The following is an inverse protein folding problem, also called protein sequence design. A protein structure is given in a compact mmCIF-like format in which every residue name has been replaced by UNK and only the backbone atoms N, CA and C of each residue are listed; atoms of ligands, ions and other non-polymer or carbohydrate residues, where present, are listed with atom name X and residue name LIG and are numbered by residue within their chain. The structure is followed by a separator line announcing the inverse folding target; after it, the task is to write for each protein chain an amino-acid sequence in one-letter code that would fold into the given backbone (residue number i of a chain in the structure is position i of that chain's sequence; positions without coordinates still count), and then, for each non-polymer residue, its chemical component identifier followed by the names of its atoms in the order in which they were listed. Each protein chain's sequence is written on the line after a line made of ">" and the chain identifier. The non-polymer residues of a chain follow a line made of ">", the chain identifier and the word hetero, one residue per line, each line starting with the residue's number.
data_IF_919421717234
#
_entry.id   IF_919421717234
#
_cell.length_a   1.000
_cell.length_b   1.000
_cell.length_c   1.000
_cell.angle_alpha   90.00
_cell.angle_beta   90.00
_cell.angle_gamma   90.00
#
_symmetry.space_group_name_H-M   'P 1'
#
loop_
_entity.id
_entity.type
_entity.pdbx_description
1 polymer ?
#
# COMPACT_ATOMS: atom_id res chain seq x y z
N UNK A 1 38.00 73.59 -28.34
CA UNK A 1 36.41 72.50 -28.68
C UNK A 1 36.23 71.90 -27.05
N UNK A 2 35.22 72.40 -26.63
CA UNK A 2 34.26 71.70 -25.50
C UNK A 2 33.08 70.29 -26.22
N UNK A 3 33.61 69.42 -25.35
CA UNK A 3 32.82 68.16 -25.88
C UNK A 3 31.32 68.43 -24.94
N UNK A 4 30.63 68.42 -26.06
CA UNK A 4 28.91 68.44 -24.85
C UNK A 4 28.74 67.18 -24.69
N UNK A 5 28.59 66.73 -23.87
CA UNK A 5 28.40 65.54 -22.91
C UNK A 5 26.61 65.65 -23.15
N UNK A 6 26.04 64.99 -24.02
CA UNK A 6 24.61 64.78 -24.08
C UNK A 6 24.14 63.69 -23.32
N UNK A 7 23.59 64.15 -22.25
CA UNK A 7 23.53 63.20 -21.01
C UNK A 7 22.19 62.45 -21.57
N UNK A 8 22.88 61.10 -21.51
CA UNK A 8 21.65 59.82 -21.44
C UNK A 8 20.88 59.67 -20.69
N UNK A 9 19.47 60.13 -21.31
CA UNK A 9 18.20 60.08 -20.37
C UNK A 9 17.68 58.60 -21.06
N UNK A 10 18.69 57.73 -20.11
CA UNK A 10 17.91 56.09 -20.16
C UNK A 10 17.08 55.91 -18.98
N UNK A 11 16.20 56.82 -18.51
CA UNK A 11 15.28 56.38 -17.69
C UNK A 11 14.48 55.28 -17.88
N UNK A 12 14.18 53.92 -18.11
CA UNK A 12 13.39 53.05 -17.99
C UNK A 12 11.86 53.51 -17.46
N UNK A 13 10.80 53.83 -18.17
CA UNK A 13 9.73 54.70 -17.77
C UNK A 13 9.19 53.89 -16.97
N UNK A 14 9.00 54.82 -15.66
CA UNK A 14 8.25 54.01 -14.17
C UNK A 14 7.07 52.84 -14.86
N UNK A 15 6.24 53.53 -15.69
CA UNK A 15 5.08 52.68 -15.89
C UNK A 15 5.16 51.31 -16.92
N UNK A 16 6.45 51.27 -17.12
CA UNK A 16 6.85 49.63 -17.56
C UNK A 16 7.48 48.87 -16.98
N UNK A 17 8.16 49.37 -15.28
CA UNK A 17 8.26 48.48 -14.22
C UNK A 17 7.36 48.02 -13.66
N UNK A 18 6.36 49.26 -13.86
CA UNK A 18 4.61 48.77 -13.13
C UNK A 18 4.14 47.39 -13.54
N UNK A 19 4.20 47.35 -15.22
CA UNK A 19 3.60 46.67 -16.22
C UNK A 19 4.44 45.36 -16.07
N UNK A 20 5.51 45.08 -15.71
CA UNK A 20 6.68 43.69 -15.57
C UNK A 20 6.28 43.12 -14.29
N UNK A 21 6.16 44.13 -13.01
CA UNK A 21 5.70 43.65 -11.73
C UNK A 21 3.83 42.84 -11.84
N UNK A 22 3.20 43.49 -12.61
CA UNK A 22 1.68 43.07 -13.05
C UNK A 22 2.04 41.77 -13.32
N UNK A 23 2.62 41.88 -14.78
CA UNK A 23 2.74 40.89 -15.19
C UNK A 23 3.68 39.48 -14.54
N UNK A 24 4.15 39.52 -13.33
CA UNK A 24 4.94 38.26 -12.69
C UNK A 24 3.93 38.00 -11.73
N UNK A 25 3.10 38.62 -10.92
CA UNK A 25 2.57 38.65 -9.82
C UNK A 25 1.08 37.38 -10.75
N UNK A 26 0.77 38.19 -11.57
CA UNK A 26 -0.40 37.63 -12.50
C UNK A 26 -0.04 36.17 -13.15
N UNK A 27 1.24 35.90 -13.68
CA UNK A 27 1.56 34.26 -13.77
C UNK A 27 1.73 33.67 -12.65
N UNK A 28 2.62 34.37 -11.34
CA UNK A 28 2.54 33.94 -10.32
C UNK A 28 0.78 32.74 -9.97
N UNK A 29 0.26 33.99 -9.89
CA UNK A 29 -1.50 33.84 -9.48
C UNK A 29 -2.26 32.69 -10.40
N UNK A 30 -2.20 32.75 -11.88
CA UNK A 30 -2.12 31.70 -12.87
C UNK A 30 -1.83 30.56 -12.57
N UNK A 31 -0.47 30.32 -11.66
CA UNK A 31 -0.06 28.86 -11.59
C UNK A 31 -0.83 28.44 -9.96
N UNK A 32 -0.52 29.66 -9.41
CA UNK A 32 -1.17 28.94 -7.75
C UNK A 32 -2.77 28.47 -7.82
N UNK A 33 -3.41 28.76 -9.24
CA UNK A 33 -4.49 28.32 -9.40
C UNK A 33 -4.66 26.55 -10.14
N UNK A 34 -3.38 26.39 -10.14
CA UNK A 34 -3.32 24.66 -10.76
C UNK A 34 -3.67 23.78 -9.04
N UNK A 35 -5.18 24.35 -8.76
CA UNK A 35 -5.86 23.60 -7.52
C UNK A 35 -5.51 22.32 -7.59
N UNK A 36 -4.98 21.66 -6.38
CA UNK A 36 -4.76 20.42 -5.71
C UNK A 36 -6.00 19.85 -5.98
N UNK A 37 -6.06 19.25 -6.95
CA UNK A 37 -7.35 18.11 -7.51
C UNK A 37 -6.60 17.09 -6.53
N UNK A 38 -7.30 16.97 -5.28
CA UNK A 38 -7.19 15.75 -4.73
C UNK A 38 -7.47 14.65 -5.64
N UNK A 39 -6.34 14.20 -6.00
CA UNK A 39 -6.84 12.75 -6.76
C UNK A 39 -7.67 11.96 -6.48
N UNK A 40 -8.52 11.84 -6.89
CA UNK A 40 -9.89 10.68 -6.61
C UNK A 40 -9.24 9.59 -6.82
N UNK A 41 -9.22 9.06 -5.10
CA UNK A 41 -8.49 7.81 -4.81
C UNK A 41 -10.01 6.80 -5.58
N UNK A 42 -10.12 5.90 -6.41
CA UNK A 42 -11.50 5.84 -6.85
C UNK A 42 -11.16 3.95 -6.48
N UNK A 43 -9.73 3.39 -5.98
CA UNK A 43 -9.93 2.11 -5.28
C UNK A 43 -10.03 2.08 -4.01
N UNK A 44 -11.20 1.07 -3.42
CA UNK A 44 -11.81 1.77 -1.75
C UNK A 44 -10.09 0.32 -1.45
N UNK A 45 -9.22 0.84 -1.24
CA UNK A 45 -8.31 -0.71 -0.31
C UNK A 45 -9.05 -0.58 0.83
N UNK A 46 -8.58 -2.18 1.11
CA UNK A 46 -8.72 -2.93 2.64
C UNK A 46 -7.83 -3.10 3.23
N UNK A 47 -7.15 -2.46 4.12
CA UNK A 47 -6.29 -3.20 4.95
C UNK A 47 -5.71 -4.74 5.25
N UNK A 48 -4.80 -4.84 5.00
CA UNK A 48 -4.28 -6.53 5.29
C UNK A 48 -4.80 -7.22 6.17
N UNK A 49 -5.08 -6.75 7.56
CA UNK A 49 -5.79 -7.41 8.77
C UNK A 49 -7.36 -8.10 8.26
N UNK A 50 -7.66 -7.30 7.28
CA UNK A 50 -8.77 -8.64 6.26
C UNK A 50 -8.45 -9.73 5.74
N UNK A 51 -7.74 -9.88 5.61
CA UNK A 51 -7.10 -10.86 4.50
C UNK A 51 -7.46 -12.06 4.84
N UNK A 52 -7.53 -12.25 6.53
CA UNK A 52 -8.28 -13.77 6.73
C UNK A 52 -9.64 -13.67 6.95
N UNK A 53 -10.46 -12.72 7.04
CA UNK A 53 -11.45 -13.15 7.48
C UNK A 53 -12.60 -12.63 6.09
N UNK A 54 -11.79 -11.82 4.76
CA UNK A 54 -12.57 -11.54 4.11
C UNK A 54 -12.25 -12.68 2.84
N UNK A 55 -10.96 -13.25 2.94
CA UNK A 55 -11.11 -13.82 1.78
C UNK A 55 -12.36 -15.30 1.64
N UNK A 56 -12.56 -15.81 2.77
CA UNK A 56 -13.38 -17.08 2.52
C UNK A 56 -14.28 -16.59 2.32
N UNK A 57 -15.03 -15.34 2.16
CA UNK A 57 -16.49 -14.96 2.06
C UNK A 57 -17.20 -14.45 0.99
N UNK A 58 -15.96 -13.83 -0.36
CA UNK A 58 -16.59 -13.14 -1.26
C UNK A 58 -15.88 -13.74 -2.80
N UNK A 59 -15.69 -15.23 -2.56
CA UNK A 59 -15.19 -16.09 -4.00
C UNK A 59 -14.21 -15.24 -4.99
N UNK A 60 -13.94 -14.15 -4.37
CA UNK A 60 -12.97 -13.18 -5.62
C UNK A 60 -11.63 -13.11 -4.99
N UNK A 61 -10.83 -13.17 -6.19
CA UNK A 61 -9.33 -13.24 -5.96
C UNK A 61 -8.92 -11.76 -5.31
N UNK A 62 -7.75 -12.37 -4.50
CA UNK A 62 -7.47 -11.20 -3.32
C UNK A 62 -6.35 -10.30 -4.24
N UNK A 63 -6.22 -9.00 -4.70
CA UNK A 63 -5.42 -7.96 -5.10
C UNK A 63 -4.65 -7.56 -4.29
N UNK A 64 -3.33 -8.02 -3.67
CA UNK A 64 -2.61 -7.13 -2.88
C UNK A 64 -1.87 -6.50 -3.64
N UNK A 65 -1.55 -5.24 -2.92
CA UNK A 65 -0.78 -4.01 -3.31
C UNK A 65 0.03 -3.86 -1.93
N UNK A 66 1.58 -3.88 -2.35
CA UNK A 66 2.25 -3.85 -1.31
C UNK A 66 3.60 -2.32 -1.47
N UNK A 67 3.16 -1.31 -0.45
CA UNK A 67 3.75 -0.55 -0.70
C UNK A 67 5.02 0.00 0.03
N UNK A 68 5.74 0.79 -0.25
CA UNK A 68 6.92 1.42 0.35
C UNK A 68 7.13 2.38 1.02
N UNK A 69 6.75 2.52 2.70
CA UNK A 69 7.24 3.91 3.29
C UNK A 69 7.97 4.91 2.65
N UNK A 70 7.01 5.80 2.50
CA UNK A 70 7.79 7.20 1.61
C UNK A 70 8.33 6.97 0.65
N UNK A 71 7.80 5.76 -1.04
CA UNK A 71 8.45 5.70 -2.31
C UNK A 71 7.81 6.42 -2.84
N UNK A 72 8.98 7.20 -3.46
CA UNK A 72 8.44 7.73 -4.46
C UNK A 72 7.28 7.50 -6.04
N UNK A 73 8.08 6.02 -6.27
CA UNK A 73 7.22 5.24 -6.80
C UNK A 73 6.16 4.46 -6.74
N UNK A 74 5.81 4.40 -5.37
CA UNK A 74 4.16 4.21 -4.37
C UNK A 74 3.16 5.23 -4.72
N UNK A 75 4.17 6.82 -4.43
CA UNK A 75 2.89 7.69 -4.93
C UNK A 75 2.68 7.93 -6.50
N UNK A 76 3.78 7.79 -7.29
CA UNK A 76 3.53 7.66 -8.83
C UNK A 76 2.25 6.83 -9.26
N UNK A 77 2.55 5.01 -8.60
CA UNK A 77 1.68 4.05 -8.86
C UNK A 77 0.33 4.87 -8.26
N UNK A 78 -0.32 5.24 -7.11
CA UNK A 78 -1.19 6.07 -6.52
C UNK A 78 -2.25 7.20 -7.32
N UNK A 79 -1.03 8.06 -7.95
CA UNK A 79 -1.92 9.11 -8.79
C UNK A 79 -2.06 8.44 -10.19
N UNK A 80 -1.11 7.83 -10.94
CA UNK A 80 -1.63 8.01 -12.53
C UNK A 80 -1.90 6.13 -12.66
N UNK A 81 -2.07 5.54 -11.79
CA UNK A 81 -2.70 3.78 -12.36
C UNK A 81 -3.80 3.97 -11.41
N UNK A 82 -4.12 4.20 -10.02
CA UNK A 82 -5.18 3.69 -9.26
C UNK A 82 -5.99 4.81 -9.66
N UNK A 83 -5.66 6.00 -10.04
CA UNK A 83 -6.72 7.08 -10.00
C UNK A 83 -7.07 7.41 -11.74
N UNK A 84 -6.68 5.95 -12.56
CA UNK A 84 -7.01 5.81 -14.09
C UNK A 84 -8.26 4.98 -13.65
N UNK A 85 -9.62 5.57 -14.16
CA UNK A 85 -11.06 4.70 -13.89
C UNK A 85 -11.24 3.76 -14.40
N UNK A 86 -10.57 3.22 -15.63
CA UNK A 86 -10.65 1.96 -16.29
C UNK A 86 -10.11 0.97 -15.56
N UNK A 87 -8.54 0.91 -14.83
CA UNK A 87 -8.03 0.06 -13.58
C UNK A 87 -8.86 0.04 -12.78
N UNK A 88 -9.00 1.19 -11.82
CA UNK A 88 -10.34 1.51 -10.71
C UNK A 88 -11.52 0.13 -10.82
N UNK A 89 -11.96 0.38 -12.12
CA UNK A 89 -13.39 -0.33 -12.27
C UNK A 89 -12.93 -1.36 -12.49
N UNK A 90 -11.60 -1.87 -13.14
CA UNK A 90 -11.13 -3.26 -13.04
C UNK A 90 -11.20 -4.00 -11.58
N UNK A 91 -10.32 -3.30 -10.91
CA UNK A 91 -10.34 -4.00 -9.88
C UNK A 91 -11.03 -4.29 -9.05
N UNK A 92 -12.34 -2.87 -8.71
CA UNK A 92 -13.69 -3.57 -7.80
C UNK A 92 -14.50 -4.23 -8.02
N UNK A 93 -14.92 -4.50 -9.49
CA UNK A 93 -15.53 -5.50 -10.24
C UNK A 93 -14.94 -6.10 -10.18
N UNK A 94 -13.55 -6.64 -10.21
CA UNK A 94 -13.41 -8.08 -10.57
C UNK A 94 -12.08 -9.15 -9.51
N UNK A 95 -11.54 -7.82 -8.28
CA UNK A 95 -11.08 -8.66 -7.81
C UNK A 95 -11.58 -7.52 -6.01
N UNK A 96 -10.54 -8.63 -5.01
CA UNK A 96 -10.58 -7.83 -3.62
C UNK A 96 -9.37 -7.05 -2.83
N UNK A 97 -9.38 -5.57 -3.43
CA UNK A 97 -8.21 -4.68 -3.49
C UNK A 97 -7.83 -4.66 -1.97
N UNK A 98 -6.88 -5.30 -1.22
CA UNK A 98 -5.94 -5.10 -0.23
C UNK A 98 -4.71 -4.28 -0.32
N UNK A 99 -4.41 -3.70 0.77
CA UNK A 99 -2.78 -3.15 0.60
C UNK A 99 -2.06 -3.55 2.02
N UNK A 100 -1.10 -3.44 1.62
CA UNK A 100 -0.20 -4.08 2.14
C UNK A 100 1.30 -3.22 2.54
N UNK A 101 1.14 -2.41 3.94
CA UNK A 101 1.77 -1.88 3.84
C UNK A 101 3.72 -2.28 4.42
N UNK A 102 4.54 -1.13 4.55
CA UNK A 102 6.03 -1.56 4.53
C UNK A 102 5.95 -2.12 6.22
N UNK A 103 6.67 -3.05 6.59
CA UNK A 103 7.16 -3.46 7.19
C UNK A 103 7.47 -2.79 8.49
N UNK A 104 8.44 -1.53 8.24
CA UNK A 104 9.05 -0.60 8.99
C UNK A 104 8.20 0.34 10.05
N UNK A 105 6.96 0.24 8.99
CA UNK A 105 5.70 1.06 10.22
C UNK A 105 5.13 0.63 11.34
N UNK A 106 5.48 -0.42 11.83
CA UNK A 106 4.72 -1.47 12.30
C UNK A 106 6.00 -1.59 13.57
N UNK A 107 5.55 -2.50 14.79
CA UNK A 107 6.21 -2.55 15.46
C UNK A 107 5.95 -4.24 15.81
N UNK A 108 6.44 -5.25 16.75
CA UNK A 108 6.09 -6.30 16.94
C UNK A 108 5.41 -6.82 17.64
N UNK A 109 4.01 -7.65 17.00
CA UNK A 109 4.30 -9.28 16.13
C UNK A 109 3.41 -8.65 14.86
N UNK A 110 3.18 -7.25 14.34
CA UNK A 110 2.74 -7.18 13.34
C UNK A 110 3.77 -7.03 11.88
N UNK A 111 4.91 -6.62 12.41
CA UNK A 111 5.56 -6.10 11.59
C UNK A 111 6.63 -7.60 11.15
N UNK A 112 6.30 -8.57 11.50
CA UNK A 112 6.83 -9.70 11.52
C UNK A 112 6.04 -10.70 10.42
N UNK A 113 4.40 -10.52 10.73
CA UNK A 113 3.42 -10.94 9.76
C UNK A 113 3.52 -10.66 8.40
N UNK A 114 3.93 -8.64 8.36
CA UNK A 114 4.38 -8.58 7.10
C UNK A 114 5.28 -8.83 6.64
N UNK A 115 6.35 -8.95 7.15
CA UNK A 115 7.47 -9.57 6.71
C UNK A 115 7.63 -10.92 5.96
N UNK A 116 6.87 -11.46 6.87
CA UNK A 116 6.01 -13.04 5.82
C UNK A 116 5.38 -12.89 4.92
N UNK A 117 4.73 -12.21 4.83
CA UNK A 117 3.39 -11.76 3.80
C UNK A 117 4.77 -11.37 2.39
N UNK A 118 5.56 -10.33 2.71
CA UNK A 118 6.60 -10.05 1.78
C UNK A 118 7.40 -11.04 1.21
N UNK A 119 7.95 -11.90 2.28
CA UNK A 119 8.72 -13.66 1.84
C UNK A 119 7.80 -14.26 1.11
N UNK A 120 6.70 -14.70 1.74
CA UNK A 120 5.63 -15.66 0.57
C UNK A 120 5.46 -15.54 -0.51
N UNK A 121 5.06 -14.16 -1.12
CA UNK A 121 4.87 -13.95 -2.33
C UNK A 121 6.18 -13.30 -2.81
N UNK A 122 7.36 -12.96 -2.58
CA UNK A 122 8.81 -12.87 -2.95
C UNK A 122 8.83 -11.54 -3.40
N UNK A 123 8.34 -10.29 -3.03
CA UNK A 123 8.19 -9.24 -3.01
C UNK A 123 9.26 -8.37 -2.91
N UNK A 124 10.61 -8.65 -4.08
CA UNK A 124 11.65 -7.89 -4.07
C UNK A 124 12.02 -6.57 -4.02
N UNK A 125 10.55 -5.96 -4.35
CA UNK A 125 10.61 -4.40 -4.75
C UNK A 125 9.26 -3.77 -4.52
N UNK A 126 9.39 -2.30 -4.23
CA UNK A 126 8.02 -2.05 -3.98
C UNK A 126 7.54 -0.02 -4.78
N UNK A 127 6.90 -0.20 -5.75
CA UNK A 127 5.23 -0.79 -5.51
C UNK A 127 5.38 -2.04 -6.01
N UNK A 128 4.52 -2.83 -5.54
CA UNK A 128 4.44 -4.53 -6.44
C UNK A 128 3.11 -5.12 -6.53
N UNK A 129 2.07 -5.32 -6.82
CA UNK A 129 0.78 -6.23 -6.91
C UNK A 129 1.11 -7.62 -7.34
N UNK A 130 0.57 -8.03 -6.32
CA UNK A 130 0.50 -9.62 -6.69
C UNK A 130 -1.13 -10.23 -6.41
N UNK A 131 -1.69 -10.96 -7.53
CA UNK A 131 -3.26 -11.64 -6.98
C UNK A 131 -3.02 -12.65 -6.88
N UNK A 132 -3.34 -13.45 -5.70
CA UNK A 132 -3.97 -14.37 -4.73
C UNK A 132 -5.17 -14.79 -5.15
N UNK A 133 -4.97 -16.28 -5.04
CA UNK A 133 -6.58 -17.17 -4.66
C UNK A 133 -7.70 -16.74 -3.45
N UNK A 134 -8.34 -16.96 -2.86
CA UNK A 134 -9.10 -16.62 -1.71
C UNK A 134 -8.53 -18.11 -0.64
N UNK A 135 -7.73 -19.11 -1.45
CA UNK A 135 -6.87 -19.37 -0.41
C UNK A 135 -4.95 -18.72 0.06
N UNK A 136 -5.37 -18.05 -0.57
CA UNK A 136 -3.93 -17.41 -0.54
C UNK A 136 -2.79 -18.18 -1.63
N UNK A 137 -3.30 -18.91 -2.15
CA UNK A 137 -2.44 -19.19 -3.47
C UNK A 137 -1.80 -18.37 -4.32
N UNK A 138 -0.68 -17.92 -5.00
CA UNK A 138 -0.58 -16.74 -5.77
C UNK A 138 -0.64 -17.22 -7.02
N UNK A 139 -2.03 -16.37 -8.28
CA UNK A 139 -1.97 -16.37 -9.49
C UNK A 139 -1.21 -15.90 -10.16
N UNK A 140 -0.79 -14.85 -9.87
CA UNK A 140 0.49 -13.92 -10.67
C UNK A 140 0.83 -12.75 -10.09
N UNK A 141 2.31 -12.62 -9.90
CA UNK A 141 2.57 -11.12 -9.91
C UNK A 141 3.11 -10.06 -10.81
N UNK A 142 3.47 -8.53 -10.33
CA UNK A 142 4.23 -7.45 -10.78
C UNK A 142 5.04 -7.13 -9.99
N UNK A 143 6.68 -6.77 -10.11
CA UNK A 143 7.35 -6.49 -8.97
C UNK A 143 7.42 -4.77 -9.67
N UNK A 144 7.52 -3.62 -8.81
CA UNK A 144 7.88 -2.35 -9.69
C UNK A 144 6.89 -1.89 -10.02
N UNK A 145 6.40 -0.54 -10.00
CA UNK A 145 6.17 0.36 -10.95
C UNK A 145 5.79 0.04 -11.98
N UNK A 146 4.35 0.25 -12.50
CA UNK A 146 3.95 -0.57 -13.88
C UNK A 146 3.07 0.54 -14.21
N UNK A 147 2.83 1.33 -15.69
CA UNK A 147 1.85 2.85 -16.37
C UNK A 147 0.60 2.06 -16.50
N UNK A 148 -0.37 2.63 -16.00
CA UNK A 148 -1.54 2.18 -15.84
C UNK A 148 -2.22 1.45 -16.77
N UNK A 149 -1.49 1.08 -18.48
CA UNK A 149 -1.80 0.27 -19.40
C UNK A 149 -1.40 -0.66 -19.32
N UNK A 150 -0.08 -1.11 -18.96
CA UNK A 150 0.32 -2.17 -18.33
C UNK A 150 0.12 -3.14 -16.98
N UNK A 151 -0.62 -2.24 -16.39
CA UNK A 151 -1.40 -2.76 -15.20
C UNK A 151 -2.67 -3.16 -15.36
N UNK A 152 -3.31 -2.33 -16.08
CA UNK A 152 -4.73 -3.08 -16.34
C UNK A 152 -4.50 -4.41 -17.71
N UNK A 153 -3.47 -4.06 -18.77
CA UNK A 153 -3.26 -5.41 -19.31
C UNK A 153 -2.69 -7.01 -18.04
N UNK A 154 -1.96 -6.51 -17.50
CA UNK A 154 -2.20 -7.50 -16.48
C UNK A 154 -3.29 -8.10 -15.38
N UNK A 155 -3.98 -7.33 -15.30
CA UNK A 155 -4.98 -7.59 -14.24
C UNK A 155 -6.02 -8.22 -15.34
N UNK A 156 -6.13 -7.85 -16.53
CA UNK A 156 -7.02 -8.47 -17.49
C UNK A 156 -6.34 -9.98 -17.98
N UNK A 157 -4.86 -10.04 -18.22
CA UNK A 157 -4.88 -11.33 -18.42
C UNK A 157 -5.10 -12.41 -17.12
N UNK A 158 -4.93 -12.16 -16.16
CA UNK A 158 -5.30 -12.70 -14.74
C UNK A 158 -7.03 -13.36 -14.61
N UNK A 159 -7.56 -12.09 -15.30
CA UNK A 159 -9.33 -12.27 -15.30
C UNK A 159 -9.29 -13.07 -15.88
N UNK A 160 -8.48 -13.29 -17.30
CA UNK A 160 -9.09 -13.85 -17.94
C UNK A 160 -8.72 -15.00 -18.74
N UNK A 161 -7.62 -15.51 -18.07
CA UNK A 161 -6.32 -16.36 -17.87
C UNK A 161 -7.24 -17.61 -17.00
N UNK A 162 -7.00 -18.80 -17.64
CA UNK A 162 -7.28 -20.03 -17.33
C UNK A 162 -7.56 -20.07 -15.69
N UNK A 163 -8.71 -19.66 -15.29
CA UNK A 163 -9.25 -20.07 -13.89
C UNK A 163 -8.76 -21.21 -13.45
N UNK A 164 -7.79 -21.05 -12.01
CA UNK A 164 -7.50 -22.20 -11.37
C UNK A 164 -8.75 -22.82 -10.95
N UNK A 165 -9.35 -24.17 -12.39
CA UNK A 165 -10.00 -24.99 -11.81
C UNK A 165 -9.55 -25.89 -11.58
N UNK A 166 -8.00 -26.19 -11.36
CA UNK A 166 -7.20 -27.18 -11.26
C UNK A 166 -6.81 -27.97 -9.98
N UNK A 167 -7.00 -26.53 -9.28
CA UNK A 167 -6.20 -26.84 -7.50
C UNK A 167 -7.54 -27.93 -6.86
N UNK A 168 -8.43 -27.58 -6.94
CA UNK A 168 -9.29 -28.73 -6.31
C UNK A 168 -9.74 -29.55 -6.87
N UNK A 169 -9.05 -30.26 -8.19
CA UNK A 169 -9.11 -31.59 -8.49
C UNK A 169 -8.20 -32.65 -7.99
N UNK A 170 -6.95 -32.32 -7.57
CA UNK A 170 -6.22 -32.69 -6.60
C UNK A 170 -6.58 -34.04 -5.35
N UNK A 171 -7.51 -33.26 -4.97
CA UNK A 171 -7.45 -34.56 -3.43
C UNK A 171 -8.54 -35.52 -4.41
N UNK A 172 -8.20 -36.16 -5.70
CA UNK A 172 -8.64 -37.59 -6.08
C UNK A 172 -7.55 -38.41 -5.38
N UNK A 173 -7.65 -38.54 -3.80
CA UNK A 173 -7.21 -39.87 -3.47
C UNK A 173 -6.74 -40.64 -4.12
N UNK A 174 -4.75 -40.59 -4.29
CA UNK A 174 -4.81 -42.33 -4.94
C UNK A 174 -5.04 -43.22 -3.88
N UNK A 175 -6.13 -43.89 -5.16
CA UNK A 175 -6.27 -45.16 -5.28
C UNK A 175 -5.07 -46.28 -5.05
N UNK A 176 -5.16 -46.65 -4.21
CA UNK A 176 -4.36 -47.98 -3.34
C UNK A 176 -3.32 -48.58 -4.74
N UNK A 177 -2.17 -47.81 -4.96
CA UNK A 177 -0.79 -48.39 -5.39
C UNK A 177 -0.27 -48.94 -4.52
N UNK A 178 -0.90 -49.87 -4.14
CA UNK A 178 0.00 -50.82 -2.76
C UNK A 178 1.53 -51.19 -3.62
N UNK A 179 2.90 -50.96 -2.93
CA UNK A 179 4.03 -51.01 -3.77
C UNK A 179 5.32 -50.52 -2.96
N UNK A 180 5.41 -50.67 -1.86
CA UNK A 180 6.75 -50.96 -1.54
C UNK A 180 8.09 -49.96 -1.96
N UNK A 181 8.32 -48.90 -1.05
CA UNK A 181 9.72 -48.93 -0.81
C UNK A 181 9.62 -47.54 0.25
N UNK A 182 9.95 -47.58 1.57
CA UNK A 182 10.46 -46.98 2.72
C UNK A 182 12.30 -45.96 2.42
N UNK A 183 11.73 -44.79 1.95
CA UNK A 183 13.04 -43.70 2.70
C UNK A 183 12.64 -42.67 2.80
N UNK A 184 11.99 -42.59 3.95
CA UNK A 184 11.48 -41.26 4.95
C UNK A 184 12.29 -39.95 4.45
N UNK A 185 12.52 -39.54 3.85
CA UNK A 185 12.90 -38.05 3.91
C UNK A 185 11.88 -37.28 4.84
N UNK A 186 13.01 -37.30 6.29
CA UNK A 186 12.26 -36.39 7.29
C UNK A 186 12.33 -35.11 7.40
N UNK A 187 11.22 -34.33 7.04
CA UNK A 187 10.65 -33.18 6.68
C UNK A 187 10.78 -32.20 7.86
N UNK A 188 10.44 -33.27 9.42
CA UNK A 188 9.95 -32.88 10.32
C UNK A 188 11.11 -32.04 11.28
N UNK A 189 12.06 -31.64 10.84
CA UNK A 189 13.28 -31.57 12.11
C UNK A 189 13.69 -29.85 11.64
N UNK A 190 12.34 -28.92 11.55
CA UNK A 190 12.89 -27.74 11.61
C UNK A 190 12.36 -26.75 12.58
N UNK A 191 11.77 -27.39 13.03
CA UNK A 191 10.67 -26.84 14.81
C UNK A 191 11.98 -27.83 16.15
N UNK A 192 11.88 -26.75 16.43
CA UNK A 192 13.19 -27.12 18.11
C UNK A 192 14.15 -26.63 17.68
N UNK A 193 15.03 -25.74 17.70
CA UNK A 193 16.26 -25.55 18.37
C UNK A 193 16.79 -23.94 17.90
N UNK A 194 16.16 -23.49 18.77
CA UNK A 194 16.99 -21.81 19.79
C UNK A 194 15.81 -21.74 20.85
N UNK A 195 16.48 -22.09 22.13
CA UNK A 195 15.62 -21.41 23.04
C UNK A 195 15.70 -20.34 23.11
N UNK A 196 14.76 -19.33 23.50
CA UNK A 196 14.68 -18.29 24.20
C UNK A 196 13.99 -18.21 25.55
N UNK A 197 14.70 -18.19 26.51
CA UNK A 197 14.21 -18.04 27.69
C UNK A 197 13.37 -16.99 28.02
N UNK A 198 12.08 -17.35 27.46
CA UNK A 198 11.10 -16.39 27.74
C UNK A 198 11.23 -15.97 29.17
N UNK A 199 11.41 -14.84 29.58
CA UNK A 199 10.90 -14.46 31.23
C UNK A 199 9.61 -14.87 31.34
N UNK A 200 9.47 -15.73 32.23
CA UNK A 200 8.60 -16.29 33.36
C UNK A 200 7.32 -14.64 33.06
N UNK A 201 5.93 -14.77 32.38
CA UNK A 201 5.53 -13.71 32.48
C UNK A 201 4.89 -13.76 34.01
N UNK A 202 5.59 -12.40 34.80
CA UNK A 202 5.04 -12.51 36.24
C UNK A 202 3.30 -12.87 36.43
N UNK A 203 3.30 -13.76 37.27
CA UNK A 203 1.93 -14.32 37.82
C UNK A 203 0.96 -12.93 38.20
N UNK A 204 -0.22 -12.77 37.06
CA UNK A 204 -1.17 -11.69 36.76
C UNK A 204 -2.19 -11.67 37.89
N UNK A 205 -1.91 -12.63 38.85
CA UNK A 205 -2.64 -12.56 40.32
C UNK A 205 -2.42 -12.14 41.43
N UNK A 206 -1.68 -11.47 41.31
CA UNK A 206 -0.34 -10.48 43.00
C UNK A 206 -0.98 -9.34 42.99
N UNK A 207 -1.60 -8.60 41.77
CA UNK A 207 -1.96 -7.36 41.62
C UNK A 207 -3.04 -7.31 42.64
N UNK A 208 -2.60 -6.78 43.76
CA UNK A 208 -3.53 -6.36 44.56
C UNK A 208 -4.33 -4.88 43.89
N UNK A 209 -5.45 -4.76 43.94
CA UNK A 209 -5.77 -3.25 43.31
C UNK A 209 -5.77 -2.36 44.29
N UNK A 210 -4.97 -1.41 43.94
CA UNK A 210 -4.61 -0.14 44.55
C UNK A 210 -5.45 0.60 44.59
N UNK A 211 -6.56 1.38 45.68
CA UNK A 211 -7.39 2.08 45.72
C UNK A 211 -6.84 3.11 46.14
N UNK A 212 -6.35 3.98 44.76
CA UNK A 212 -5.95 5.27 45.40
C UNK A 212 -6.63 5.60 44.59
N UNK A 213 -7.87 6.88 44.84
CA UNK A 213 -8.25 8.06 44.47
C UNK A 213 -7.54 8.84 43.37
N UNK A 214 -8.07 9.52 42.41
CA UNK A 214 -8.43 10.96 42.58
C UNK A 214 -9.46 11.19 41.56
N UNK A 215 -10.90 11.33 41.75
CA UNK A 215 -11.80 12.77 40.71
C UNK A 215 -10.97 13.62 40.08
N UNK A 216 -11.23 13.97 39.31
CA UNK A 216 -11.28 15.76 38.76
C UNK A 216 -11.95 15.24 37.28
N UNK A 217 -13.19 15.18 36.94
CA UNK A 217 -13.88 15.58 35.73
C UNK A 217 -14.16 16.83 35.55
N UNK A 218 -13.16 17.78 35.25
CA UNK A 218 -13.65 19.30 34.94
C UNK A 218 -14.69 19.30 33.65
N UNK A 219 -16.11 19.91 33.54
CA UNK A 219 -16.89 19.92 33.03
C UNK A 219 -17.01 20.65 32.21
N UNK A 220 -17.60 20.24 31.00
CA UNK A 220 -18.61 20.80 29.99
C UNK A 220 -18.41 22.25 30.11
N UNK A 221 -17.95 22.65 29.00
CA UNK A 221 -18.60 23.80 28.38
C UNK A 221 -18.44 23.99 26.92
N UNK A 222 -19.85 23.22 26.57
CA UNK A 222 -20.15 23.94 25.32
C UNK A 222 -20.39 25.59 24.91
N UNK A 223 -19.88 25.95 23.96
CA UNK A 223 -20.25 27.12 23.60
C UNK A 223 -20.52 27.38 21.93
N UNK A 224 -21.67 27.61 21.77
CA UNK A 224 -22.17 27.67 20.55
C UNK A 224 -22.08 29.03 19.72
N UNK A 225 -21.86 28.84 18.74
CA UNK A 225 -21.28 30.27 17.70
C UNK A 225 -22.62 29.44 16.44
#
# INVERSE_FOLDING_TARGET
>A
MRLSRKGATNGIPIWLLALTIGLFILRVALWSGHSQQVALKFVNWRPYTELKTLAKAQDKPLLLYFVGDGSPKTEMMDDIVFSNRMVAECILNDFYPIIVPGANQFEDPERLYIRKLYKKYMVVQVPSLVVTTPAGTEVSHTNGFKPSAQTYQFLKTVKDGPRIKEAETSDKEPKDASGKSKKSLDWHRWHDSEGNDLPEKPDINDLEPDQTEREHSPASSFIHF
#
